data_IF_523247083420
#
_entry.id   IF_523247083420
#
_cell.length_a   1.000
_cell.length_b   1.000
_cell.length_c   1.000
_cell.angle_alpha   90.00
_cell.angle_beta   90.00
_cell.angle_gamma   90.00
#
_symmetry.space_group_name_H-M   'P 1'
#
loop_
_entity.id
_entity.type
_entity.pdbx_description
1 polymer ?
#
# COMPACT_ATOMS: atom_id res chain seq x y z
N UNK A 1 26.66 -10.69 40.50
CA UNK A 1 27.28 -9.99 39.49
C UNK A 1 27.19 -10.80 37.91
N UNK A 2 27.12 -12.26 38.11
CA UNK A 2 26.56 -13.12 36.29
C UNK A 2 25.63 -12.62 36.17
N UNK A 3 24.41 -12.42 37.17
CA UNK A 3 23.01 -12.40 36.93
C UNK A 3 22.65 -10.48 36.26
N UNK A 4 23.43 -9.71 37.04
CA UNK A 4 23.32 -8.38 36.42
C UNK A 4 24.12 -8.30 34.98
N UNK A 5 25.14 -8.89 34.46
CA UNK A 5 25.29 -8.79 33.18
C UNK A 5 24.46 -9.28 32.48
N UNK A 6 23.55 -10.61 32.54
CA UNK A 6 22.62 -11.37 31.69
C UNK A 6 21.60 -10.16 31.52
N UNK A 7 21.49 -9.15 32.67
CA UNK A 7 20.06 -8.18 32.57
C UNK A 7 20.63 -7.13 32.08
N UNK A 8 21.71 -6.72 31.65
CA UNK A 8 22.13 -5.73 30.77
C UNK A 8 22.44 -6.27 29.26
N UNK A 9 22.58 -7.70 29.05
CA UNK A 9 22.74 -7.94 27.69
C UNK A 9 21.28 -7.39 27.08
N UNK A 10 20.47 -8.19 28.07
CA UNK A 10 19.03 -8.28 27.02
C UNK A 10 18.59 -6.81 27.00
N UNK A 11 18.63 -5.83 27.94
CA UNK A 11 18.26 -4.37 27.43
C UNK A 11 18.80 -3.55 25.99
N UNK A 12 19.98 -4.34 25.89
CA UNK A 12 20.66 -3.50 24.58
C UNK A 12 20.51 -4.67 23.46
N UNK A 13 19.37 -5.74 23.62
CA UNK A 13 19.26 -6.12 21.89
C UNK A 13 17.97 -5.59 21.91
N UNK A 14 17.03 -5.21 22.74
CA UNK A 14 15.77 -4.53 21.98
C UNK A 14 16.18 -3.18 21.73
N UNK A 15 16.84 -2.26 21.79
CA UNK A 15 17.23 -1.22 21.03
C UNK A 15 18.02 -1.00 19.29
N UNK A 16 18.62 -2.54 19.15
CA UNK A 16 18.83 -2.53 17.25
C UNK A 16 17.46 -2.94 16.64
N UNK A 17 16.85 -3.66 17.38
CA UNK A 17 15.72 -4.22 16.21
C UNK A 17 14.28 -4.07 15.98
N UNK A 18 14.45 -1.90 16.15
CA UNK A 18 13.49 -1.73 15.54
C UNK A 18 13.72 -0.62 14.48
N UNK A 19 13.75 -1.31 13.27
CA UNK A 19 14.04 -0.55 11.66
C UNK A 19 12.78 0.00 12.15
N UNK A 20 13.26 1.50 11.54
CA UNK A 20 12.19 2.52 10.92
C UNK A 20 10.88 1.87 10.54
N UNK A 21 9.76 1.77 10.81
CA UNK A 21 8.39 1.80 10.20
C UNK A 21 8.13 2.99 9.59
N UNK A 22 8.65 3.42 8.52
CA UNK A 22 8.37 4.35 7.81
C UNK A 22 6.47 4.10 7.54
N UNK A 23 5.75 4.91 8.35
CA UNK A 23 4.39 5.20 7.84
C UNK A 23 4.25 5.97 6.33
N UNK A 24 3.45 4.90 5.43
CA UNK A 24 3.36 5.80 4.06
C UNK A 24 3.11 6.87 4.05
N UNK A 25 3.42 7.76 3.00
CA UNK A 25 3.15 8.76 2.53
C UNK A 25 2.38 9.54 1.71
N UNK A 26 1.15 9.58 2.12
CA UNK A 26 -0.44 9.84 0.69
C UNK A 26 0.51 10.82 -0.17
N UNK A 27 0.97 11.97 -0.11
CA UNK A 27 1.06 12.80 -0.84
C UNK A 27 2.12 12.27 -1.74
N UNK A 28 3.05 12.08 -1.63
CA UNK A 28 3.88 11.05 -2.32
C UNK A 28 3.29 9.95 -3.40
N UNK A 29 2.07 9.15 -2.44
CA UNK A 29 1.09 8.14 -3.04
C UNK A 29 0.65 8.82 -4.24
N UNK A 30 -0.11 10.27 -4.32
CA UNK A 30 -0.72 10.61 -4.85
C UNK A 30 0.25 11.40 -6.09
N UNK A 31 1.49 11.49 -6.40
CA UNK A 31 1.78 11.82 -7.41
C UNK A 31 2.13 10.20 -8.31
N UNK A 32 2.67 9.92 -7.18
CA UNK A 32 3.08 8.46 -8.16
C UNK A 32 1.93 7.67 -8.61
N UNK A 33 0.49 7.84 -8.26
CA UNK A 33 -0.79 7.60 -8.83
C UNK A 33 -1.25 8.15 -10.34
N UNK A 34 -0.61 9.86 -10.34
CA UNK A 34 -1.07 10.53 -11.43
C UNK A 34 0.16 9.66 -12.42
N UNK A 35 1.03 9.78 -12.38
CA UNK A 35 2.44 9.35 -13.30
C UNK A 35 2.15 8.06 -13.78
N UNK A 36 1.51 7.44 -12.86
CA UNK A 36 1.49 5.91 -13.33
C UNK A 36 0.21 4.98 -13.16
N UNK A 37 -0.85 5.60 -12.71
CA UNK A 37 -2.39 4.96 -12.64
C UNK A 37 -3.44 5.70 -13.54
N UNK A 38 -3.30 6.65 -13.32
CA UNK A 38 -4.55 7.71 -13.31
C UNK A 38 -4.51 7.57 -15.03
N UNK A 39 -3.83 7.32 -15.99
CA UNK A 39 -4.07 6.60 -17.59
C UNK A 39 -5.65 6.14 -17.25
N UNK A 40 -5.27 4.81 -16.37
CA UNK A 40 -6.54 3.86 -16.59
C UNK A 40 -7.89 4.37 -15.04
N UNK A 41 -7.32 4.67 -14.26
CA UNK A 41 -8.01 4.77 -13.03
C UNK A 41 -8.38 6.41 -12.67
N UNK A 42 -8.25 7.18 -13.79
CA UNK A 42 -8.34 8.81 -13.32
C UNK A 42 -9.89 8.91 -12.38
N UNK A 43 -10.29 9.57 -11.38
CA UNK A 43 -11.20 9.91 -10.44
C UNK A 43 -11.71 8.48 -10.14
N UNK A 44 -10.81 7.29 -9.49
CA UNK A 44 -10.88 6.16 -9.07
C UNK A 44 -11.81 5.04 -10.24
N UNK A 45 -12.22 5.61 -11.77
CA UNK A 45 -12.62 4.78 -12.47
C UNK A 45 -11.44 3.85 -12.85
N UNK A 46 -12.50 2.63 -13.80
CA UNK A 46 -11.33 1.71 -14.55
C UNK A 46 -11.81 2.00 -15.91
N UNK A 47 -11.15 2.26 -17.09
CA UNK A 47 -11.62 2.53 -18.39
C UNK A 47 -11.85 0.78 -19.29
N UNK A 48 -11.01 0.05 -18.53
CA UNK A 48 -10.86 -0.97 -18.74
C UNK A 48 -11.74 -2.01 -18.52
N UNK A 49 -12.11 -1.92 -17.42
CA UNK A 49 -13.20 -2.57 -16.65
C UNK A 49 -14.30 -1.91 -15.82
N UNK A 50 -15.18 -1.38 -16.14
CA UNK A 50 -16.08 -0.57 -15.21
C UNK A 50 -16.22 -0.81 -14.01
N UNK A 51 -16.46 -2.09 -13.74
CA UNK A 51 -17.04 -2.96 -12.54
C UNK A 51 -15.92 -2.49 -11.35
N UNK A 52 -14.32 -2.81 -11.76
CA UNK A 52 -13.38 -2.68 -11.40
C UNK A 52 -12.64 -1.15 -11.18
N UNK A 53 -13.70 -0.57 -10.49
CA UNK A 53 -12.99 0.78 -9.92
C UNK A 53 -12.06 0.89 -8.77
N UNK A 54 -11.73 1.87 -8.60
CA UNK A 54 -11.20 2.01 -7.31
C UNK A 54 -12.05 2.65 -5.94
N UNK A 55 -13.05 2.46 -5.78
CA UNK A 55 -13.83 3.21 -5.60
C UNK A 55 -14.46 1.71 -3.92
N UNK A 56 -14.85 2.30 -2.93
CA UNK A 56 -14.77 1.40 -1.71
C UNK A 56 -15.67 0.04 -1.83
N UNK A 57 -16.44 0.09 -2.51
CA UNK A 57 -17.61 -0.69 -2.76
C UNK A 57 -17.23 -1.84 -3.89
N UNK A 58 -16.28 -0.99 -4.95
CA UNK A 58 -15.80 -2.15 -5.97
C UNK A 58 -14.42 -2.99 -5.10
N UNK A 59 -14.18 -2.32 -4.47
CA UNK A 59 -12.68 -3.04 -3.63
C UNK A 59 -13.21 -3.90 -2.63
N UNK A 60 -13.90 -3.36 -1.65
CA UNK A 60 -14.32 -5.01 -1.35
C UNK A 60 -15.31 -5.64 -1.91
N UNK A 61 -15.99 -5.70 -2.99
CA UNK A 61 -16.31 -6.71 -3.71
C UNK A 61 -15.28 -7.60 -4.33
N UNK A 62 -14.24 -6.89 -4.56
CA UNK A 62 -13.81 -7.64 -5.92
C UNK A 62 -11.83 -7.76 -5.71
N UNK A 63 -11.36 -7.02 -4.64
CA UNK A 63 -10.07 -6.83 -4.74
C UNK A 63 -9.98 -7.97 -3.34
N UNK A 64 -8.72 -8.99 -3.76
CA UNK A 64 -8.68 -9.88 -2.83
C UNK A 64 -8.20 -9.54 -1.49
N UNK A 65 -8.45 -10.01 -0.38
CA UNK A 65 -8.28 -10.21 1.12
C UNK A 65 -8.30 -8.17 1.38
N UNK A 66 -9.04 -7.53 0.24
CA UNK A 66 -9.33 -6.15 0.82
C UNK A 66 -10.07 -6.41 2.61
N UNK A 67 -10.95 -6.37 2.80
CA UNK A 67 -11.74 -6.60 3.82
C UNK A 67 -10.64 -7.50 5.45
N UNK A 68 -9.50 -7.82 4.84
CA UNK A 68 -8.58 -8.08 6.01
C UNK A 68 -7.59 -7.42 6.25
N UNK A 69 -7.15 -6.33 5.13
CA UNK A 69 -6.16 -5.18 5.39
C UNK A 69 -6.24 -4.65 3.65
N UNK A 70 -6.78 -3.16 4.15
CA UNK A 70 -7.35 -2.41 2.73
C UNK A 70 -5.98 -1.71 2.12
N UNK A 71 -5.06 -1.42 2.56
CA UNK A 71 -3.31 -0.97 1.87
C UNK A 71 -2.97 -1.95 1.41
N UNK A 72 -2.66 -3.24 2.28
CA UNK A 72 -1.93 -4.27 1.85
C UNK A 72 -2.66 -5.04 0.78
N UNK A 73 -3.65 -5.01 0.45
CA UNK A 73 -4.58 -6.02 -0.25
C UNK A 73 -4.51 -4.93 -1.91
N UNK A 74 -4.30 -3.13 -1.81
CA UNK A 74 -4.14 -2.70 -2.94
C UNK A 74 -2.86 -3.03 -3.32
N UNK A 75 -1.49 -2.82 -2.57
CA UNK A 75 -0.17 -3.05 -2.52
C UNK A 75 0.09 -4.16 -2.87
N UNK A 76 -0.51 -5.43 -2.45
CA UNK A 76 -0.13 -6.83 -3.35
C UNK A 76 -0.86 -6.43 -4.98
N UNK A 77 -1.94 -5.66 -5.03
CA UNK A 77 -2.25 -5.92 -6.67
C UNK A 77 -1.40 -5.00 -7.42
N UNK A 78 -1.05 -3.80 -6.93
CA UNK A 78 0.02 -3.22 -7.90
C UNK A 78 1.11 -3.76 -8.12
N UNK A 79 1.63 -4.17 -6.42
CA UNK A 79 2.77 -5.14 -6.90
C UNK A 79 3.06 -6.31 -7.90
N UNK A 80 1.78 -7.29 -8.11
CA UNK A 80 1.59 -8.39 -9.09
C UNK A 80 1.07 -8.17 -10.10
N UNK A 81 0.38 -6.65 -10.59
CA UNK A 81 -0.87 -6.88 -11.57
C UNK A 81 -1.88 -7.99 -11.75
N UNK A 82 -3.09 -7.78 -11.96
CA UNK A 82 -3.85 -8.96 -12.96
C UNK A 82 -4.59 -9.00 -14.10
N UNK A 83 -4.51 -9.64 -15.02
CA UNK A 83 -5.17 -9.56 -15.91
C UNK A 83 -4.75 -8.24 -16.81
N UNK A 84 -5.38 -7.16 -17.51
CA UNK A 84 -4.91 -6.12 -17.58
C UNK A 84 -4.09 -5.06 -17.38
N UNK A 85 -4.28 -5.51 -15.70
CA UNK A 85 -3.99 -4.31 -14.90
C UNK A 85 -1.80 -4.38 -14.56
N UNK A 86 -0.67 -3.95 -15.58
CA UNK A 86 0.23 -4.44 -15.00
C UNK A 86 0.68 -4.21 -13.83
N UNK A 87 1.60 -5.52 -13.53
CA UNK A 87 2.70 -5.54 -12.46
C UNK A 87 3.56 -4.21 -12.49
N UNK A 88 4.08 -3.92 -11.35
CA UNK A 88 4.69 -2.80 -10.98
C UNK A 88 5.81 -3.18 -10.09
N UNK A 89 5.75 -4.45 -10.02
CA UNK A 89 7.40 -5.23 -8.84
C UNK A 89 8.24 -4.59 -10.04
N UNK A 90 9.43 -4.24 -10.02
CA UNK A 90 11.01 -4.01 -9.88
C UNK A 90 10.76 -2.48 -11.03
N UNK A 91 9.35 -1.97 -11.10
CA UNK A 91 9.11 -0.64 -11.61
C UNK A 91 9.06 0.55 -10.54
N UNK A 92 8.58 0.20 -9.17
CA UNK A 92 8.11 0.66 -7.82
C UNK A 92 8.74 0.69 -7.08
N UNK A 93 9.72 1.48 -6.30
CA UNK A 93 10.24 0.40 -5.05
C UNK A 93 8.83 -0.15 -4.13
N UNK A 94 9.46 -0.70 -2.71
CA UNK A 94 8.15 -1.11 -2.14
C UNK A 94 7.62 0.04 -1.21
N UNK A 95 8.48 1.04 -1.15
CA UNK A 95 8.10 2.39 -0.43
C UNK A 95 6.82 3.03 -1.23
N UNK A 96 7.31 3.19 -2.65
CA UNK A 96 6.40 3.93 -3.53
C UNK A 96 5.05 2.81 -3.67
N UNK A 97 5.22 1.71 -3.17
CA UNK A 97 3.69 0.97 -3.67
C UNK A 97 3.58 0.80 -2.58
N UNK A 98 3.68 1.46 -1.35
CA UNK A 98 3.16 1.42 0.01
C UNK A 98 2.55 2.99 -0.07
N UNK A 99 3.05 3.79 -0.76
CA UNK A 99 2.49 5.23 -0.63
C UNK A 99 1.46 5.00 -1.27
N UNK A 100 1.34 4.67 -3.10
CA UNK A 100 0.60 4.78 -3.33
C UNK A 100 -0.69 3.82 -3.29
N UNK A 101 -0.48 2.95 -2.37
CA UNK A 101 -1.40 1.74 -1.54
C UNK A 101 -2.32 2.74 -0.78
N UNK A 102 -1.51 3.58 0.24
CA UNK A 102 -2.01 4.35 1.08
C UNK A 102 -3.35 5.26 0.22
N UNK A 103 -2.62 6.31 -0.28
CA UNK A 103 -3.21 7.53 -1.69
C UNK A 103 -5.06 6.62 -1.79
N UNK A 104 -4.46 5.32 -2.30
CA UNK A 104 -5.91 4.61 -3.59
C UNK A 104 -6.82 4.93 -1.85
N UNK A 105 -6.11 4.12 -1.35
CA UNK A 105 -7.53 3.56 0.31
C UNK A 105 -7.86 5.38 0.82
N UNK A 106 -6.83 6.26 0.72
CA UNK A 106 -7.09 7.80 1.00
C UNK A 106 -8.49 7.84 0.50
N UNK A 107 -8.47 8.01 -1.04
CA UNK A 107 -9.26 8.24 -1.85
C UNK A 107 -10.37 7.85 -1.94
N UNK A 108 -10.22 6.21 -1.98
CA UNK A 108 -11.75 5.75 -1.85
C UNK A 108 -12.20 5.94 -0.54
N UNK A 109 -12.02 5.73 0.88
CA UNK A 109 -12.41 6.04 1.75
C UNK A 109 -13.34 7.98 1.62
N UNK A 110 -12.96 8.73 0.92
CA UNK A 110 -13.38 9.88 0.67
C UNK A 110 -14.49 9.81 -0.69
N UNK A 111 -14.55 8.87 -1.18
CA UNK A 111 -15.36 8.63 -2.18
C UNK A 111 -14.79 8.86 -4.06
N UNK A 112 -13.70 9.59 -3.54
CA UNK A 112 -12.46 10.10 -4.64
C UNK A 112 -12.94 11.64 -5.14
N UNK A 113 -13.60 12.22 -4.04
CA UNK A 113 -13.68 13.47 -4.02
C UNK A 113 -12.92 14.59 -3.74
#
# INVERSE_FOLDING_TARGET
MRRLFSLLALCLALVLGAAPSFAADVAHGGQIFSANCAACHMGGGNVVNAERTLKQDALEAYLADYSSGHEAAIAAQVTKGKNAMPAFLGKLSEADIADVAAYVEDMSSKGWA
#
